data_IF_880873453502
#
_entry.id   IF_880873453502
#
_cell.length_a   1.000
_cell.length_b   1.000
_cell.length_c   1.000
_cell.angle_alpha   90.00
_cell.angle_beta   90.00
_cell.angle_gamma   90.00
#
_symmetry.space_group_name_H-M   'P 1'
#
loop_
_entity.id
_entity.type
_entity.pdbx_description
1 polymer ?
#
# COMPACT_ATOMS: atom_id res chain seq x y z
N UNK A 1 3.59 16.90 5.84
CA UNK A 1 4.66 17.68 6.43
C UNK A 1 5.97 16.53 5.38
N UNK A 2 5.54 15.84 3.72
CA UNK A 2 6.10 15.36 3.46
C UNK A 2 6.81 14.27 4.36
N UNK A 3 6.33 13.41 5.21
CA UNK A 3 6.90 12.38 5.63
C UNK A 3 6.21 11.57 5.26
N UNK A 4 7.06 10.27 5.16
CA UNK A 4 6.25 9.05 5.03
C UNK A 4 5.24 8.32 6.09
N UNK A 5 4.25 8.02 6.06
CA UNK A 5 3.17 7.72 7.12
C UNK A 5 3.54 6.29 7.73
N UNK A 6 3.49 5.62 6.55
CA UNK A 6 3.68 3.60 6.08
C UNK A 6 4.34 3.42 5.46
N UNK A 7 4.39 2.47 5.38
CA UNK A 7 5.03 1.78 4.03
C UNK A 7 4.38 0.03 4.04
N UNK A 8 4.06 -0.87 3.46
CA UNK A 8 4.35 -1.73 3.66
C UNK A 8 4.82 -2.60 2.12
N UNK A 9 5.01 -3.53 1.92
CA UNK A 9 5.73 -4.63 0.94
C UNK A 9 4.54 -5.84 0.85
N UNK A 10 4.50 -5.69 -0.95
CA UNK A 10 3.58 -7.47 -1.07
C UNK A 10 2.69 -7.16 -2.45
N UNK A 11 1.96 -8.20 -2.28
CA UNK A 11 1.60 -8.05 -3.89
C UNK A 11 0.40 -6.83 -3.64
N UNK A 12 0.53 -6.04 -4.96
CA UNK A 12 -0.04 -4.89 -5.10
C UNK A 12 -1.32 -5.55 -6.34
N UNK A 13 -2.12 -5.09 -6.23
CA UNK A 13 -3.41 -5.26 -7.19
C UNK A 13 -3.58 -4.04 -7.76
N UNK A 14 -3.74 -3.81 -9.64
CA UNK A 14 -4.06 -2.86 -9.80
C UNK A 14 -5.42 -3.16 -10.63
N UNK A 15 -6.31 -2.24 -10.43
CA UNK A 15 -7.75 -2.50 -10.79
C UNK A 15 -8.49 -1.08 -11.35
N UNK A 16 -9.66 -1.57 -12.24
CA UNK A 16 -10.47 -0.19 -13.05
C UNK A 16 -10.47 1.10 -12.00
N UNK A 17 -10.76 0.81 -10.88
CA UNK A 17 -11.11 2.08 -9.66
C UNK A 17 -9.67 2.73 -8.83
N UNK A 18 -8.73 1.92 -8.98
CA UNK A 18 -7.35 2.02 -8.67
C UNK A 18 -6.64 1.25 -8.02
N UNK A 19 -5.81 1.32 -7.24
CA UNK A 19 -5.03 -0.35 -6.17
C UNK A 19 -5.86 -0.65 -5.08
N UNK A 20 -5.15 -1.93 -4.94
CA UNK A 20 -5.88 -2.48 -3.78
C UNK A 20 -4.83 -3.53 -3.42
N UNK A 21 -5.04 -4.52 -3.06
CA UNK A 21 -4.12 -5.61 -2.67
C UNK A 21 -3.77 -5.61 -1.00
N UNK A 22 -2.88 -6.69 0.08
CA UNK A 22 -2.51 -6.66 1.11
C UNK A 22 -1.62 -5.46 1.23
N UNK A 23 -0.46 -4.49 0.97
CA UNK A 23 -0.05 -3.63 1.34
C UNK A 23 -0.60 -2.48 1.26
N UNK A 24 -1.75 -2.38 0.54
CA UNK A 24 -2.76 -1.35 0.41
C UNK A 24 -3.90 -1.13 1.68
N UNK A 25 -4.18 -1.97 1.75
CA UNK A 25 -5.03 -2.18 2.56
C UNK A 25 -4.20 -1.75 4.34
N UNK A 26 -3.03 -2.16 4.76
CA UNK A 26 -2.04 -2.16 5.39
C UNK A 26 -2.18 -0.21 5.69
N UNK A 27 -1.63 0.00 4.66
CA UNK A 27 -1.87 1.47 5.12
C UNK A 27 -2.81 2.97 4.28
N UNK A 28 -3.95 2.23 4.28
CA UNK A 28 -5.22 2.85 3.74
C UNK A 28 -5.50 3.31 4.75
N UNK A 29 -5.45 3.47 5.73
CA UNK A 29 -5.60 4.12 7.11
C UNK A 29 -5.07 5.53 7.17
N UNK A 30 -4.14 5.57 6.35
CA UNK A 30 -3.38 7.06 6.61
C UNK A 30 -3.93 8.09 5.69
N UNK A 31 -4.13 7.18 4.59
CA UNK A 31 -4.77 8.12 3.25
C UNK A 31 -6.28 8.20 3.47
N UNK A 32 -6.86 7.28 3.90
CA UNK A 32 -8.42 7.80 4.79
C UNK A 32 -8.23 9.10 5.45
N UNK A 33 -7.69 9.06 6.34
CA UNK A 33 -7.16 10.29 7.41
C UNK A 33 -6.75 11.30 6.34
N UNK A 34 -6.10 11.27 5.94
CA UNK A 34 -5.40 12.42 5.07
C UNK A 34 -6.77 12.87 4.46
N UNK A 35 -7.39 11.87 3.63
CA UNK A 35 -8.06 12.66 2.76
C UNK A 35 -9.65 13.55 4.03
N UNK A 36 -9.43 12.47 4.93
CA UNK A 36 -10.36 13.62 5.90
C UNK A 36 -10.32 14.75 6.40
N UNK A 37 -9.34 14.58 6.60
CA UNK A 37 -8.70 16.36 7.26
C UNK A 37 -8.34 17.29 6.02
N UNK A 38 -8.52 16.64 4.72
CA UNK A 38 -8.48 17.77 3.41
C UNK A 38 -6.84 17.89 3.39
N UNK A 39 -6.31 17.03 3.42
CA UNK A 39 -4.39 17.46 3.10
C UNK A 39 -4.45 16.28 1.68
N UNK A 40 -3.42 16.45 1.19
CA UNK A 40 -2.78 15.91 -0.30
C UNK A 40 -2.24 14.40 0.29
N UNK A 41 -2.96 13.39 -0.33
CA UNK A 41 -3.04 11.94 -0.57
C UNK A 41 -2.29 11.59 -1.78
N UNK A 42 -1.35 11.47 -1.44
CA UNK A 42 -0.42 10.35 -2.23
C UNK A 42 0.23 9.35 -1.67
N UNK A 43 0.73 7.67 -3.01
CA UNK A 43 1.47 6.79 -2.66
C UNK A 43 2.48 6.92 -3.07
N UNK A 44 3.47 6.18 -2.81
CA UNK A 44 4.70 6.11 -3.59
C UNK A 44 5.09 4.32 -4.00
N UNK A 45 4.82 4.29 -5.15
CA UNK A 45 5.41 2.12 -5.55
C UNK A 45 6.39 1.88 -5.70
N UNK A 46 7.30 1.46 -5.43
CA UNK A 46 8.25 0.84 -5.68
C UNK A 46 8.24 -0.54 -6.00
N UNK A 47 8.26 -0.65 -8.04
CA UNK A 47 7.63 -2.11 -8.22
C UNK A 47 8.88 -3.22 -8.24
N UNK A 48 10.02 -3.01 -7.74
CA UNK A 48 11.36 -3.48 -7.45
C UNK A 48 11.88 -3.43 -6.34
N UNK A 49 11.42 -3.82 -5.27
CA UNK A 49 12.18 -2.98 -3.41
C UNK A 49 13.35 -3.74 -3.31
N UNK A 50 13.08 -5.14 -4.02
CA UNK A 50 14.28 -6.13 -3.81
C UNK A 50 15.94 -5.59 -4.61
N UNK A 51 15.61 -4.80 -5.64
CA UNK A 51 17.10 -4.09 -6.26
C UNK A 51 16.90 -2.80 -6.02
N UNK A 52 18.22 -1.94 -5.56
CA UNK A 52 18.73 -0.98 -4.83
C UNK A 52 18.35 0.01 -6.90
N UNK A 53 18.64 1.37 -6.65
CA UNK A 53 18.63 1.95 -7.78
C UNK A 53 19.60 1.89 -8.64
N UNK A 54 20.75 1.71 -8.21
CA UNK A 54 21.97 1.64 -9.18
C UNK A 54 22.27 0.03 -9.36
N UNK A 55 21.64 -0.88 -8.86
CA UNK A 55 21.92 -2.27 -9.59
C UNK A 55 20.62 -2.49 -10.65
N UNK A 56 19.62 -1.38 -10.81
CA UNK A 56 18.47 -1.38 -11.30
C UNK A 56 19.07 -0.56 -12.97
N UNK A 57 20.16 0.33 -12.62
CA UNK A 57 20.57 0.90 -13.65
C UNK A 57 21.52 0.38 -14.19
N UNK A 58 22.22 -0.63 -13.35
CA UNK A 58 23.09 -1.40 -14.57
C UNK A 58 22.78 -2.58 -14.82
N UNK A 59 21.39 -3.36 -14.50
CA UNK A 59 20.68 -4.41 -15.34
C UNK A 59 20.25 -3.97 -16.45
N UNK A 60 19.24 -2.64 -16.27
CA UNK A 60 18.91 -2.06 -17.50
C UNK A 60 20.43 -1.73 -18.78
N UNK A 61 21.40 -1.42 -18.35
CA UNK A 61 22.63 -1.05 -18.96
C UNK A 61 22.92 -2.30 -20.12
N UNK A 62 23.28 -3.63 -19.19
CA UNK A 62 23.70 -4.69 -19.27
C UNK A 62 22.57 -5.13 -20.25
N UNK A 63 21.65 -5.61 -20.46
CA UNK A 63 20.32 -5.55 -21.18
C UNK A 63 20.12 -4.90 -22.29
N UNK A 64 20.16 -3.38 -22.27
CA UNK A 64 20.58 -2.61 -23.30
C UNK A 64 21.63 -2.74 -24.46
N UNK A 65 23.06 -2.89 -23.88
CA UNK A 65 23.65 -3.66 -24.65
C UNK A 65 23.72 -5.20 -25.32
N UNK A 66 22.96 -5.85 -24.85
CA UNK A 66 22.84 -7.35 -25.33
C UNK A 66 21.60 -7.17 -26.45
N UNK A 67 20.63 -6.44 -25.83
CA UNK A 67 19.39 -5.72 -27.07
C UNK A 67 19.80 -5.18 -28.12
N UNK A 68 20.66 -4.20 -28.24
CA UNK A 68 21.10 -3.33 -29.61
C UNK A 68 21.95 -3.85 -30.11
N UNK A 69 22.16 -5.42 -30.29
CA UNK A 69 22.53 -5.67 -31.24
C UNK A 69 21.46 -6.64 -31.88
N UNK A 70 20.14 -6.78 -31.77
CA UNK A 70 19.18 -7.01 -32.34
C UNK A 70 18.55 -5.86 -33.09
N UNK A 71 18.34 -5.34 -34.72
CA UNK A 71 17.94 -4.11 -34.82
C UNK A 71 16.05 -4.38 -34.34
N UNK A 72 15.76 -5.31 -34.28
CA UNK A 72 13.74 -5.73 -34.03
C UNK A 72 13.79 -5.18 -32.96
N UNK A 73 14.40 -5.17 -32.16
CA UNK A 73 14.50 -4.89 -30.48
C UNK A 73 13.26 -3.39 -29.84
N UNK A 74 12.66 -3.47 -29.85
CA UNK A 74 11.89 -2.12 -28.95
C UNK A 74 11.80 -1.82 -27.58
N UNK A 75 11.59 -0.73 -27.34
CA UNK A 75 11.78 -0.22 -26.02
C UNK A 75 11.07 -0.75 -24.81
N UNK A 76 9.97 -1.73 -24.99
CA UNK A 76 9.49 -2.56 -24.10
C UNK A 76 10.08 -3.48 -23.78
N UNK A 77 11.03 -4.21 -24.59
CA UNK A 77 11.67 -5.33 -24.50
C UNK A 77 12.89 -5.40 -23.24
N UNK A 78 13.04 -4.08 -23.00
CA UNK A 78 14.27 -3.57 -21.79
C UNK A 78 13.21 -4.16 -20.49
N UNK A 79 12.06 -4.10 -20.85
CA UNK A 79 11.13 -4.44 -19.52
C UNK A 79 10.52 -5.57 -19.73
N UNK A 80 10.14 -6.43 -20.53
CA UNK A 80 9.84 -8.07 -20.69
C UNK A 80 10.59 -8.87 -19.48
N UNK A 81 9.87 -9.69 -18.41
CA UNK A 81 10.91 -10.34 -17.82
C UNK A 81 11.06 -9.87 -16.24
N UNK A 82 10.41 -8.25 -16.34
CA UNK A 82 11.13 -7.32 -15.53
C UNK A 82 9.37 -7.30 -14.78
N UNK A 83 8.93 -6.73 -15.69
CA UNK A 83 7.15 -5.77 -15.60
C UNK A 83 6.41 -6.88 -16.22
N UNK A 84 5.01 -7.03 -15.62
CA UNK A 84 3.97 -7.32 -16.21
C UNK A 84 3.79 -6.73 -17.54
N UNK A 85 3.47 -7.44 -18.55
CA UNK A 85 3.32 -7.03 -19.86
C UNK A 85 2.23 -5.58 -20.19
N UNK A 86 0.90 -5.78 -19.12
CA UNK A 86 0.14 -4.79 -19.33
C UNK A 86 1.07 -3.46 -18.43
N UNK A 87 1.28 -3.31 -17.43
CA UNK A 87 1.98 -2.19 -16.99
C UNK A 87 3.17 -1.40 -17.93
N UNK A 88 3.70 -2.20 -18.54
CA UNK A 88 5.25 -1.80 -19.71
C UNK A 88 4.73 -0.46 -20.62
N UNK A 89 3.41 -0.68 -21.12
CA UNK A 89 3.30 0.79 -21.87
C UNK A 89 3.21 1.96 -20.92
N UNK A 90 2.21 2.17 -19.30
CA UNK A 90 2.40 3.17 -18.97
C UNK A 90 3.76 3.65 -18.14
N UNK A 91 4.63 2.43 -17.57
CA UNK A 91 5.96 2.76 -17.22
C UNK A 91 6.55 4.06 -18.34
N UNK A 92 6.59 3.09 -19.47
CA UNK A 92 7.25 3.63 -20.63
C UNK A 92 6.60 5.11 -20.74
N UNK A 93 5.48 5.40 -20.72
CA UNK A 93 4.77 6.29 -20.83
C UNK A 93 4.78 7.66 -19.83
N UNK A 94 5.04 7.10 -18.43
CA UNK A 94 5.37 7.98 -17.54
C UNK A 94 6.49 8.89 -17.50
N UNK A 95 7.51 7.17 -18.00
CA UNK A 95 9.21 8.10 -18.50
C UNK A 95 9.58 8.72 -19.15
N UNK A 96 8.61 8.80 -20.37
CA UNK A 96 8.58 9.72 -21.61
C UNK A 96 9.39 9.37 -22.52
N UNK A 97 8.89 7.46 -22.41
CA UNK A 97 9.50 6.61 -23.17
C UNK A 97 9.14 6.28 -24.67
N UNK A 98 8.96 6.38 -25.70
CA UNK A 98 7.72 6.05 -26.67
C UNK A 98 7.40 4.70 -26.72
N UNK A 99 6.27 3.99 -26.41
CA UNK A 99 5.96 2.48 -26.52
C UNK A 99 6.61 1.79 -28.24
N UNK A 100 6.91 0.57 -28.61
CA UNK A 100 7.19 0.42 -29.83
C UNK A 100 8.11 1.22 -30.47
N UNK A 101 9.13 1.83 -29.84
CA UNK A 101 10.62 2.32 -30.86
C UNK A 101 11.42 2.25 -30.63
N UNK A 102 12.66 2.39 -31.35
CA UNK A 102 13.40 1.43 -31.81
C UNK A 102 14.38 1.42 -30.29
N UNK A 103 15.10 0.48 -29.65
CA UNK A 103 15.41 0.17 -28.44
C UNK A 103 16.98 1.24 -28.33
N UNK A 104 17.46 1.24 -29.71
CA UNK A 104 19.01 2.22 -29.44
C UNK A 104 18.60 3.64 -29.63
N UNK A 105 17.44 4.33 -29.37
CA UNK A 105 16.85 5.55 -29.09
C UNK A 105 16.90 5.77 -27.79
N UNK A 106 16.89 4.98 -26.78
CA UNK A 106 17.10 5.16 -25.29
C UNK A 106 18.31 5.67 -24.80
N UNK A 107 18.37 7.11 -24.45
CA UNK A 107 19.24 7.75 -23.69
C UNK A 107 19.90 7.81 -22.44
N UNK A 108 20.89 7.96 -21.74
CA UNK A 108 20.95 7.59 -20.38
C UNK A 108 20.39 8.71 -19.82
N UNK A 109 19.77 9.27 -20.30
CA UNK A 109 18.32 10.41 -19.17
C UNK A 109 17.23 9.82 -19.16
N UNK A 110 16.88 9.05 -20.60
CA UNK A 110 15.66 8.50 -20.34
C UNK A 110 15.64 7.15 -19.68
N UNK A 111 16.97 6.63 -19.66
CA UNK A 111 17.20 5.42 -18.79
C UNK A 111 17.41 5.31 -16.97
N UNK A 112 17.86 6.83 -16.70
CA UNK A 112 17.40 7.55 -15.22
C UNK A 112 16.46 7.42 -15.14
N UNK A 113 15.54 8.27 -15.64
CA UNK A 113 14.04 8.64 -15.58
C UNK A 113 13.17 7.66 -15.47
N UNK A 114 13.34 6.18 -16.18
CA UNK A 114 13.03 4.89 -16.27
C UNK A 114 13.08 4.09 -14.81
N UNK A 115 14.21 4.24 -14.36
CA UNK A 115 14.97 4.03 -13.16
C UNK A 115 14.00 4.64 -11.89
N UNK A 116 14.36 5.38 -11.96
CA UNK A 116 13.16 6.53 -11.18
C UNK A 116 11.80 6.17 -10.81
N UNK A 117 11.02 5.92 -12.27
CA UNK A 117 9.82 5.88 -12.06
C UNK A 117 9.63 4.40 -11.39
N UNK A 118 9.99 3.48 -12.10
CA UNK A 118 9.81 2.06 -11.42
C UNK A 118 10.03 1.82 -9.60
N UNK A 119 11.15 2.91 -9.27
CA UNK A 119 11.73 2.99 -7.71
C UNK A 119 10.79 3.84 -7.21
N UNK A 120 10.38 4.82 -7.95
CA UNK A 120 9.09 5.86 -7.29
C UNK A 120 8.45 6.60 -7.67
N UNK A 121 6.83 5.33 -8.25
CA UNK A 121 6.11 5.39 -9.05
C UNK A 121 4.98 6.22 -7.84
N UNK A 122 4.57 7.89 -8.29
CA UNK A 122 4.02 8.72 -7.41
C UNK A 122 2.25 8.12 -7.92
N UNK A 123 1.24 8.11 -7.04
CA UNK A 123 0.17 8.31 -7.75
C UNK A 123 -0.47 8.99 -6.51
N UNK A 124 -1.38 10.36 -6.87
CA UNK A 124 -1.90 10.63 -6.32
C UNK A 124 -3.45 10.23 -5.84
N UNK A 125 -3.83 9.89 -4.42
CA UNK A 125 -5.06 9.18 -4.87
C UNK A 125 -5.94 10.07 -3.87
N UNK A 126 -7.15 9.91 -4.76
CA UNK A 126 -8.45 11.15 -4.60
C UNK A 126 -9.70 11.09 -3.60
N UNK A 127 -9.74 9.90 -3.55
CA UNK A 127 -10.74 8.90 -2.74
C UNK A 127 -10.59 7.38 -2.21
N UNK A 128 -10.79 7.09 -1.41
CA UNK A 128 -10.72 5.39 -0.73
C UNK A 128 -12.22 4.90 -0.85
N UNK A 129 -12.19 3.42 -0.99
CA UNK A 129 -14.10 2.86 -1.28
C UNK A 129 -15.00 2.68 -0.32
N UNK A 130 -14.55 3.34 0.51
CA UNK A 130 -15.85 3.82 1.85
C UNK A 130 -15.45 2.52 2.58
N UNK A 131 -16.90 2.45 3.08
CA UNK A 131 -17.05 1.29 4.53
C UNK A 131 -17.35 -0.06 4.08
N UNK A 132 -18.32 0.04 2.77
CA UNK A 132 -19.11 -1.18 2.20
C UNK A 132 -18.06 -1.60 1.64
N UNK A 133 -16.80 -1.57 1.37
CA UNK A 133 -15.49 -2.08 0.84
C UNK A 133 -14.46 -2.07 1.96
N UNK A 134 -14.22 -1.38 3.24
CA UNK A 134 -13.42 -1.53 4.21
C UNK A 134 -13.31 -2.94 5.01
N UNK A 135 -12.42 -3.70 5.06
CA UNK A 135 -11.94 -5.02 5.82
C UNK A 135 -12.24 -4.85 7.47
N UNK A 136 -11.87 -3.05 8.00
CA UNK A 136 -11.98 -2.84 8.75
C UNK A 136 -12.10 -1.51 9.41
N UNK A 137 -12.67 -0.79 10.32
CA UNK A 137 -13.14 0.40 11.01
C UNK A 137 -11.83 0.63 11.78
N UNK A 138 -11.09 2.15 11.57
CA UNK A 138 -10.13 2.49 12.21
C UNK A 138 -11.13 3.88 12.95
N UNK A 139 -10.42 4.03 13.84
CA UNK A 139 -11.45 4.88 14.92
C UNK A 139 -12.54 3.88 16.01
N UNK A 140 -13.17 4.71 17.08
CA UNK A 140 -14.05 3.50 17.93
C UNK A 140 -13.91 4.56 19.24
N UNK A 141 -14.77 3.48 20.45
CA UNK A 141 -14.44 4.29 21.19
C UNK A 141 -13.26 4.05 22.21
N UNK A 142 -12.97 5.34 22.79
CA UNK A 142 -11.28 5.70 23.09
C UNK A 142 -10.72 3.93 24.13
N UNK A 143 -9.78 3.71 23.62
CA UNK A 143 -9.55 3.28 25.37
C UNK A 143 -9.18 3.78 26.64
N UNK A 144 -9.19 4.94 26.53
CA UNK A 144 -8.79 5.45 27.84
C UNK A 144 -9.79 5.72 28.89
N UNK A 145 -11.40 5.45 27.86
CA UNK A 145 -12.61 5.23 28.71
C UNK A 145 -13.17 3.79 28.81
N UNK A 146 -11.86 2.72 28.85
CA UNK A 146 -11.94 1.41 29.03
C UNK A 146 -10.88 0.76 29.98
N UNK A 147 -11.62 0.10 31.10
CA UNK A 147 -10.68 -0.74 31.94
C UNK A 147 -10.03 -2.06 31.07
N UNK A 148 -8.89 -1.78 30.75
CA UNK A 148 -8.16 -2.50 30.00
C UNK A 148 -8.15 -4.07 30.00
N UNK A 149 -8.17 -4.56 31.40
CA UNK A 149 -8.11 -5.66 32.35
C UNK A 149 -9.73 -6.09 32.56
N UNK A 150 -10.82 -5.84 32.43
CA UNK A 150 -11.99 -5.95 32.74
C UNK A 150 -13.03 -5.89 31.69
N UNK A 151 -12.14 -4.86 30.66
CA UNK A 151 -13.13 -4.50 29.18
C UNK A 151 -14.57 -3.50 29.69
N UNK A 152 -14.77 -3.32 31.17
CA UNK A 152 -15.81 -2.33 31.26
C UNK A 152 -15.66 -0.97 31.10
N UNK A 153 -17.10 -0.38 31.02
CA UNK A 153 -16.70 1.35 30.74
C UNK A 153 -15.97 1.74 32.12
N UNK A 154 -15.00 2.87 32.16
CA UNK A 154 -15.05 3.70 33.11
C UNK A 154 -15.78 4.53 33.24
N UNK A 155 -16.65 4.84 32.87
CA UNK A 155 -17.75 6.42 32.85
C UNK A 155 -19.13 5.42 33.23
N UNK A 156 -19.65 4.68 32.87
CA UNK A 156 -20.86 3.80 32.95
C UNK A 156 -20.92 2.29 33.71
N UNK A 157 -20.80 2.00 35.10
CA UNK A 157 -20.82 1.17 35.54
C UNK A 157 -21.88 -0.01 34.78
N UNK A 158 -21.07 -1.14 34.76
CA UNK A 158 -22.34 -2.80 34.28
C UNK A 158 -22.00 -2.21 32.84
N UNK A 159 -21.42 -1.52 32.06
CA UNK A 159 -21.34 -1.76 30.69
C UNK A 159 -19.94 -2.01 30.24
N UNK A 160 -20.13 -3.31 29.56
CA UNK A 160 -18.72 -3.65 28.87
C UNK A 160 -18.58 -3.56 27.15
N UNK A 161 -17.56 -3.36 26.68
CA UNK A 161 -17.10 -2.80 25.32
C UNK A 161 -16.04 -3.73 25.10
N UNK A 162 -16.32 -4.40 23.51
CA UNK A 162 -15.08 -5.35 23.21
C UNK A 162 -15.00 -5.10 21.77
N UNK A 163 -14.15 -5.78 21.04
CA UNK A 163 -13.66 -5.98 19.34
C UNK A 163 -13.57 -4.32 18.86
N UNK A 164 -14.07 -4.85 17.53
CA UNK A 164 -14.13 -3.43 16.40
C UNK A 164 -14.97 -1.91 17.20
N UNK A 165 -15.51 -2.37 17.99
CA UNK A 165 -16.41 -1.33 18.80
C UNK A 165 -15.48 -0.62 19.81
N UNK A 166 -14.02 -0.68 19.69
CA UNK A 166 -12.88 0.17 20.34
C UNK A 166 -11.78 0.17 19.40
N UNK A 167 -11.51 1.71 19.89
CA UNK A 167 -10.33 2.42 18.70
C UNK A 167 -9.11 1.50 18.65
N UNK A 168 -9.11 0.48 18.09
CA UNK A 168 -8.23 -0.90 18.08
C UNK A 168 -8.31 -1.26 16.55
N UNK A 169 -7.59 -1.00 15.33
CA UNK A 169 -7.93 -1.84 14.34
C UNK A 169 -6.17 -2.56 13.98
N UNK A 170 -6.21 -3.40 13.62
CA UNK A 170 -4.58 -4.32 13.36
C UNK A 170 -4.76 -4.51 11.59
N UNK A 171 -3.16 -5.09 11.65
CA UNK A 171 -2.98 -4.94 10.45
C UNK A 171 -3.80 -6.24 9.67
N UNK A 172 -3.99 -6.83 8.40
CA UNK A 172 -4.37 -7.91 7.65
C UNK A 172 -3.58 -8.83 8.39
N UNK A 173 -4.22 -10.51 8.28
CA UNK A 173 -3.44 -11.18 8.66
C UNK A 173 -4.27 -12.02 10.31
N UNK A 174 -5.39 -11.55 10.21
CA UNK A 174 -6.32 -12.40 11.67
C UNK A 174 -5.82 -11.29 13.14
N UNK A 175 -5.12 -10.39 13.27
CA UNK A 175 -5.03 -9.57 14.28
C UNK A 175 -6.75 -8.87 14.69
N UNK A 176 -7.79 -8.28 13.91
CA UNK A 176 -8.59 -8.01 14.15
C UNK A 176 -9.74 -8.95 14.93
N UNK A 177 -9.08 -9.80 14.33
CA UNK A 177 -10.33 -11.15 15.03
C UNK A 177 -9.56 -11.98 16.29
N UNK A 178 -8.44 -11.96 16.67
CA UNK A 178 -7.82 -12.10 17.62
C UNK A 178 -7.96 -10.96 19.23
N UNK A 179 -7.98 -10.06 18.77
CA UNK A 179 -8.75 -8.53 19.18
C UNK A 179 -9.95 -8.71 19.84
N UNK A 180 -10.98 -9.52 18.59
CA UNK A 180 -12.08 -9.32 19.26
C UNK A 180 -12.45 -10.28 20.28
N UNK A 181 -11.73 -11.60 19.41
CA UNK A 181 -11.41 -12.86 21.15
C UNK A 181 -11.34 -12.65 22.14
N UNK A 182 -10.10 -11.98 22.38
CA UNK A 182 -9.56 -11.70 23.71
C UNK A 182 -10.71 -10.57 24.67
N UNK A 183 -10.86 -9.28 23.30
CA UNK A 183 -11.35 -8.34 24.24
C UNK A 183 -12.81 -9.25 24.76
N UNK A 184 -13.81 -9.96 23.74
CA UNK A 184 -15.20 -10.27 24.25
C UNK A 184 -14.69 -11.63 25.30
N UNK A 185 -13.44 -12.13 24.97
CA UNK A 185 -13.63 -13.19 26.35
C UNK A 185 -13.56 -12.44 27.73
N UNK A 186 -12.41 -11.50 27.66
CA UNK A 186 -12.86 -10.42 28.97
C UNK A 186 -13.81 -9.69 29.59
N UNK A 187 -14.47 -9.24 28.98
CA UNK A 187 -16.14 -8.43 28.82
C UNK A 187 -16.80 -9.62 29.03
N UNK A 188 -16.99 -10.90 28.61
CA UNK A 188 -17.92 -11.69 28.96
C UNK A 188 -17.71 -12.15 30.54
N UNK A 189 -16.10 -13.04 30.56
CA UNK A 189 -15.71 -13.25 31.91
C UNK A 189 -16.50 -12.47 33.48
N UNK A 190 -15.88 -10.98 33.41
CA UNK A 190 -15.76 -9.84 34.26
C UNK A 190 -18.02 -9.47 34.02
N UNK A 191 -18.00 -9.36 33.32
CA UNK A 191 -20.00 -9.40 33.29
C UNK A 191 -20.54 -10.02 33.99
N UNK A 192 -19.90 -11.39 33.47
CA UNK A 192 -20.43 -12.39 34.65
C UNK A 192 -20.15 -12.64 36.40
N UNK A 193 -19.00 -11.93 36.30
CA UNK A 193 -18.44 -11.93 37.63
C UNK A 193 -19.39 -11.01 38.64
N UNK A 194 -19.77 -9.83 37.79
CA UNK A 194 -20.13 -8.73 38.49
C UNK A 194 -21.87 -8.61 38.73
N UNK A 195 -22.47 -10.08 38.96
CA UNK A 195 -23.56 -10.25 38.68
C UNK A 195 -23.75 -11.37 40.08
#
# INVERSE_FOLDING_TARGET
>A
NGRMAASDTGELQITNYGISGIPVFQVSRYISRALYEKQNAQVMIDFLPELEEASLRELFSKKLQHLSENQKAKTEDLLTGILHTKLIPEILRISGIRFSAKLNMIKGAELTRLCEVIKSCRLNISDTNGFDNAQVSAGGVSLKEVDMETMQSCITKDLYLAGELLDVDGICGGYNLQWAWATGYLAGKHAASDL
#
